data_IF_190333477735
#
_entry.id   IF_190333477735
#
_cell.length_a   1.000
_cell.length_b   1.000
_cell.length_c   1.000
_cell.angle_alpha   90.00
_cell.angle_beta   90.00
_cell.angle_gamma   90.00
#
_symmetry.space_group_name_H-M   'P 1'
#
loop_
_entity.id
_entity.type
_entity.pdbx_description
1 polymer ?
#
# COMPACT_ATOMS: atom_id res chain seq x y z
N UNK A 1 -20.22 -19.38 -20.65
CA UNK A 1 -19.16 -19.49 -21.47
C UNK A 1 -18.70 -17.75 -21.72
N UNK A 2 -17.36 -17.20 -20.93
CA UNK A 2 -16.99 -16.15 -21.27
C UNK A 2 -16.88 -15.75 -22.32
N UNK A 3 -17.18 -14.68 -23.16
CA UNK A 3 -17.01 -14.33 -25.01
C UNK A 3 -15.68 -14.07 -25.25
N UNK A 4 -14.53 -14.24 -24.23
CA UNK A 4 -13.08 -13.71 -24.86
C UNK A 4 -12.14 -14.66 -24.37
N UNK A 5 -12.64 -16.17 -24.34
CA UNK A 5 -11.56 -17.05 -24.28
C UNK A 5 -10.72 -17.71 -25.24
N UNK A 6 -9.54 -18.11 -25.30
CA UNK A 6 -8.76 -18.43 -26.53
C UNK A 6 -8.83 -20.08 -26.57
N UNK A 7 -9.54 -20.54 -27.80
CA UNK A 7 -9.50 -21.70 -28.14
C UNK A 7 -8.50 -22.61 -28.78
N UNK A 8 -7.79 -23.44 -28.60
CA UNK A 8 -6.97 -23.80 -29.77
C UNK A 8 -7.38 -25.49 -29.85
N UNK A 9 -7.39 -26.44 -31.15
CA UNK A 9 -7.96 -27.93 -30.43
C UNK A 9 -9.21 -28.29 -30.01
N UNK A 10 -9.93 -27.27 -29.45
CA UNK A 10 -11.11 -27.89 -28.80
C UNK A 10 -11.15 -27.45 -27.15
N UNK A 11 -9.59 -26.79 -26.99
CA UNK A 11 -9.50 -26.38 -25.79
C UNK A 11 -9.51 -24.95 -25.25
N UNK A 12 -9.61 -24.68 -24.25
CA UNK A 12 -9.03 -23.37 -23.78
C UNK A 12 -7.45 -22.87 -23.28
N UNK A 13 -6.67 -22.22 -24.02
CA UNK A 13 -5.61 -22.04 -23.58
C UNK A 13 -5.45 -21.43 -22.62
N UNK A 14 -4.44 -22.22 -21.66
CA UNK A 14 -4.32 -21.64 -20.43
C UNK A 14 -2.52 -21.51 -20.28
N UNK A 15 -2.60 -20.09 -19.12
CA UNK A 15 -1.32 -19.35 -19.04
C UNK A 15 -0.50 -20.53 -18.46
N UNK A 16 0.75 -20.96 -19.10
CA UNK A 16 1.71 -22.40 -18.15
C UNK A 16 2.02 -21.71 -16.21
N UNK A 17 2.20 -20.59 -16.77
CA UNK A 17 2.66 -19.79 -15.80
C UNK A 17 1.06 -19.90 -14.32
N UNK A 18 0.26 -19.16 -14.72
CA UNK A 18 -0.52 -19.37 -13.61
C UNK A 18 -1.65 -19.73 -13.87
N UNK A 19 -2.29 -20.64 -14.73
CA UNK A 19 -3.48 -21.22 -15.43
C UNK A 19 -4.63 -20.59 -15.63
N UNK A 20 -4.15 -19.45 -15.32
CA UNK A 20 -5.02 -18.42 -16.01
C UNK A 20 -5.76 -18.24 -17.45
N UNK A 21 -7.14 -18.37 -18.05
CA UNK A 21 -7.81 -18.44 -19.11
C UNK A 21 -7.13 -17.42 -20.04
N UNK A 22 -6.21 -17.56 -21.16
CA UNK A 22 -5.74 -16.82 -21.90
C UNK A 22 -6.57 -15.97 -22.74
N UNK A 23 -6.40 -14.85 -22.65
CA UNK A 23 -7.70 -13.80 -23.73
C UNK A 23 -6.71 -12.32 -24.21
N UNK A 24 -7.03 -11.73 -24.99
CA UNK A 24 -6.38 -10.88 -25.88
C UNK A 24 -6.68 -8.93 -25.89
N UNK A 25 -7.85 -8.91 -24.98
CA UNK A 25 -8.97 -8.25 -25.47
C UNK A 25 -8.41 -7.08 -24.24
N UNK A 26 -8.92 -7.70 -22.62
CA UNK A 26 -8.78 -6.31 -21.47
C UNK A 26 -7.53 -7.06 -20.69
N UNK A 27 -6.49 -5.63 -20.78
CA UNK A 27 -5.29 -5.56 -20.73
C UNK A 27 -5.12 -5.60 -18.78
N UNK A 28 -6.00 -5.28 -18.35
CA UNK A 28 -6.45 -5.57 -16.86
C UNK A 28 -6.86 -6.59 -16.18
N UNK A 29 -7.66 -7.97 -16.80
CA UNK A 29 -8.12 -9.01 -16.51
C UNK A 29 -6.87 -10.31 -16.34
N UNK A 30 -7.31 -10.91 -15.51
CA UNK A 30 -6.67 -12.00 -15.86
C UNK A 30 -6.01 -12.74 -17.09
N UNK A 31 -4.78 -13.50 -17.02
CA UNK A 31 -4.61 -14.12 -18.49
C UNK A 31 -4.53 -13.14 -19.86
N UNK A 32 -4.27 -12.06 -19.82
CA UNK A 32 -4.22 -11.04 -20.77
C UNK A 32 -2.73 -11.08 -20.97
N UNK A 33 -2.88 -11.39 -22.22
CA UNK A 33 -1.47 -11.71 -23.17
C UNK A 33 -1.61 -10.77 -24.61
N UNK A 34 -0.61 -9.95 -25.37
CA UNK A 34 -0.31 -9.43 -26.20
C UNK A 34 -0.86 -10.28 -27.57
N UNK A 35 -1.41 -10.10 -28.62
CA UNK A 35 -1.35 -11.06 -29.55
C UNK A 35 0.01 -11.84 -30.42
N UNK A 36 0.55 -11.02 -30.28
CA UNK A 36 2.15 -11.25 -30.71
C UNK A 36 2.53 -12.17 -29.82
N UNK A 37 2.61 -12.06 -28.99
CA UNK A 37 3.13 -12.82 -27.67
C UNK A 37 2.23 -14.35 -27.63
N UNK A 38 1.00 -14.23 -27.84
CA UNK A 38 0.22 -15.36 -27.94
C UNK A 38 0.29 -16.48 -28.88
N UNK A 39 0.66 -15.47 -30.49
CA UNK A 39 0.89 -16.19 -31.43
C UNK A 39 2.76 -16.85 -31.84
N UNK A 40 3.33 -16.13 -30.67
CA UNK A 40 4.56 -16.87 -30.24
C UNK A 40 4.55 -18.12 -28.91
N UNK A 41 3.59 -17.58 -28.38
CA UNK A 41 3.94 -18.80 -27.36
C UNK A 41 2.76 -20.33 -27.62
N UNK A 42 2.04 -19.99 -28.76
CA UNK A 42 1.33 -21.29 -29.12
C UNK A 42 2.48 -21.74 -30.24
N UNK A 43 3.48 -20.89 -30.81
CA UNK A 43 4.46 -21.66 -32.04
C UNK A 43 5.53 -22.24 -30.93
N UNK A 44 5.37 -22.02 -29.75
CA UNK A 44 6.72 -22.76 -28.67
C UNK A 44 6.46 -23.35 -27.88
N UNK A 45 4.85 -23.76 -27.87
CA UNK A 45 4.26 -24.60 -26.64
C UNK A 45 4.17 -23.92 -25.48
N UNK A 46 4.80 -22.43 -25.27
CA UNK A 46 5.05 -22.05 -24.00
C UNK A 46 3.99 -20.72 -23.93
N UNK A 47 2.89 -20.89 -23.94
CA UNK A 47 2.06 -19.12 -23.29
C UNK A 47 1.50 -18.82 -22.13
N UNK A 48 2.63 -17.60 -21.86
CA UNK A 48 2.31 -17.05 -20.98
C UNK A 48 1.40 -15.96 -20.73
N UNK A 49 0.78 -15.63 -19.70
CA UNK A 49 0.00 -13.87 -19.79
C UNK A 49 1.15 -12.97 -19.36
N UNK A 50 0.54 -11.80 -19.67
CA UNK A 50 1.33 -10.38 -19.48
C UNK A 50 2.03 -10.51 -17.96
N UNK A 51 1.11 -10.83 -17.33
CA UNK A 51 2.10 -11.12 -15.29
C UNK A 51 3.07 -11.53 -15.16
N UNK A 52 2.34 -13.32 -16.14
CA UNK A 52 3.89 -14.38 -15.92
C UNK A 52 4.99 -14.20 -16.59
N UNK A 53 4.76 -13.82 -17.56
CA UNK A 53 5.91 -12.97 -18.79
C UNK A 53 6.91 -12.02 -17.81
N UNK A 54 6.17 -10.87 -17.84
CA UNK A 54 7.24 -9.80 -16.61
C UNK A 54 7.23 -10.18 -15.53
N UNK A 55 7.16 -10.72 -14.63
CA UNK A 55 7.24 -11.53 -13.54
C UNK A 55 9.00 -12.49 -14.27
N UNK A 56 8.36 -13.41 -14.73
CA UNK A 56 9.65 -13.97 -15.37
C UNK A 56 11.15 -13.36 -15.76
N UNK A 57 10.46 -12.50 -16.71
CA UNK A 57 11.74 -11.65 -17.31
C UNK A 57 11.92 -10.40 -16.91
N UNK A 58 11.24 -9.61 -16.12
CA UNK A 58 11.71 -8.25 -15.17
C UNK A 58 11.31 -8.27 -14.02
N UNK A 59 11.23 -9.23 -13.19
CA UNK A 59 10.42 -9.93 -11.81
C UNK A 59 10.18 -8.55 -11.62
N UNK A 60 8.84 -8.22 -12.52
CA UNK A 60 7.81 -7.19 -12.31
C UNK A 60 6.52 -8.25 -11.82
N UNK A 61 5.67 -7.77 -10.79
CA UNK A 61 4.72 -8.23 -10.32
C UNK A 61 3.47 -6.60 -10.50
N UNK A 62 2.41 -7.16 -11.49
CA UNK A 62 1.30 -6.59 -11.96
C UNK A 62 0.19 -6.65 -10.87
N UNK A 63 -0.41 -5.98 -10.52
CA UNK A 63 -1.73 -5.94 -9.40
C UNK A 63 -3.09 -6.46 -10.22
N UNK A 64 -3.68 -7.29 -9.61
CA UNK A 64 -5.21 -7.92 -10.26
C UNK A 64 -5.76 -6.54 -9.22
N UNK A 65 -7.20 -6.42 -10.19
CA UNK A 65 -8.50 -6.00 -9.21
C UNK A 65 -9.18 -7.27 -8.41
N UNK A 66 -9.12 -7.15 -7.26
CA UNK A 66 -9.79 -7.67 -6.22
C UNK A 66 -11.08 -7.53 -5.94
N UNK A 67 -12.34 -8.71 -5.90
CA UNK A 67 -13.31 -8.34 -4.89
C UNK A 67 -13.19 -8.51 -3.46
N UNK A 68 -13.87 -8.09 -2.40
CA UNK A 68 -14.52 -8.59 -1.26
C UNK A 68 -14.32 -9.70 -0.72
N UNK A 69 -15.38 -10.56 -1.52
CA UNK A 69 -15.25 -11.88 -1.64
C UNK A 69 -13.76 -12.62 -1.70
N UNK A 70 -13.34 -12.57 -3.06
CA UNK A 70 -12.00 -13.25 -3.29
C UNK A 70 -10.79 -13.16 -2.24
N UNK A 71 -10.82 -11.74 -1.50
CA UNK A 71 -10.09 -11.46 -0.20
C UNK A 71 -10.39 -12.44 0.80
N UNK A 72 -11.58 -12.49 1.04
CA UNK A 72 -12.16 -12.94 2.72
C UNK A 72 -11.78 -14.77 1.87
N UNK A 73 -11.91 -15.25 0.99
CA UNK A 73 -11.52 -16.50 0.65
C UNK A 73 -10.23 -16.94 0.93
N UNK A 74 -8.98 -16.21 0.28
CA UNK A 74 -8.01 -15.79 0.01
C UNK A 74 -7.44 -15.68 1.48
N UNK A 75 -7.69 -14.85 2.23
CA UNK A 75 -7.68 -15.02 4.00
C UNK A 75 -7.78 -16.29 4.85
N UNK A 76 -8.84 -16.59 4.30
CA UNK A 76 -9.57 -17.94 5.42
C UNK A 76 -9.01 -19.08 4.76
N UNK A 77 -8.13 -19.24 3.24
CA UNK A 77 -7.48 -20.11 3.48
C UNK A 77 -6.26 -20.76 3.80
N UNK A 78 -4.94 -19.47 4.05
CA UNK A 78 -4.24 -19.17 4.86
C UNK A 78 -4.61 -19.09 6.04
N UNK A 79 -6.07 -19.17 7.08
CA UNK A 79 -6.16 -19.22 8.34
C UNK A 79 -5.99 -20.58 8.75
N UNK A 80 -6.68 -21.82 7.68
CA UNK A 80 -6.30 -22.76 8.02
C UNK A 80 -5.07 -24.04 7.73
N UNK A 81 -3.99 -22.89 7.46
CA UNK A 81 -2.61 -23.05 7.92
C UNK A 81 -1.48 -23.43 8.59
N UNK A 82 -0.92 -24.00 8.84
CA UNK A 82 0.60 -23.79 10.28
C UNK A 82 1.32 -23.40 9.32
N UNK A 83 1.77 -21.92 9.42
CA UNK A 83 2.74 -21.05 8.62
C UNK A 83 2.74 -19.51 9.67
N UNK A 84 4.01 -19.25 9.02
CA UNK A 84 4.34 -17.82 9.49
C UNK A 84 3.48 -16.40 8.44
N UNK A 85 3.23 -16.01 9.14
CA UNK A 85 2.33 -14.48 8.01
C UNK A 85 3.51 -13.18 8.18
N UNK A 86 4.01 -13.08 7.00
CA UNK A 86 4.78 -11.63 7.08
C UNK A 86 3.93 -10.45 6.50
N UNK A 87 3.29 -9.66 7.41
CA UNK A 87 2.50 -8.75 6.88
C UNK A 87 3.26 -7.34 6.53
N UNK A 88 3.02 -6.93 5.74
CA UNK A 88 3.75 -5.85 5.24
C UNK A 88 3.40 -4.48 5.00
N UNK A 89 3.00 -3.55 5.83
CA UNK A 89 2.31 -2.53 5.88
C UNK A 89 3.44 -1.01 5.87
N UNK A 90 3.15 -0.07 4.44
CA UNK A 90 3.80 1.14 4.41
C UNK A 90 3.90 2.22 6.18
N UNK A 91 5.33 2.35 6.37
CA UNK A 91 5.47 3.09 7.49
C UNK A 91 4.68 4.58 7.57
N UNK A 92 4.57 4.84 6.26
CA UNK A 92 4.27 5.99 6.04
C UNK A 92 2.75 6.33 5.92
N UNK A 93 1.81 5.21 5.64
CA UNK A 93 0.41 5.14 5.71
C UNK A 93 0.22 3.79 6.11
N UNK A 94 0.77 3.78 8.09
CA UNK A 94 0.49 2.17 8.80
C UNK A 94 -1.25 2.40 8.43
N UNK A 95 -1.98 3.34 8.84
CA UNK A 95 -3.69 3.09 9.32
C UNK A 95 -3.93 2.42 7.69
N UNK A 96 -3.94 3.22 6.43
CA UNK A 96 -4.00 2.56 4.95
C UNK A 96 -4.08 1.49 4.98
N UNK A 97 -2.76 1.20 5.98
CA UNK A 97 -2.10 -0.33 5.22
C UNK A 97 -2.86 -1.35 6.06
N UNK A 98 -3.28 -1.08 7.27
CA UNK A 98 -3.43 -1.79 8.76
C UNK A 98 -5.07 -2.68 8.14
N UNK A 99 -4.98 -4.17 8.01
CA UNK A 99 -6.24 -4.47 7.60
C UNK A 99 -7.08 -5.00 8.57
N UNK A 100 -8.06 -4.43 8.91
CA UNK A 100 -9.31 -4.92 10.26
C UNK A 100 -9.35 -6.19 9.95
N UNK A 101 -9.12 -6.13 11.31
CA UNK A 101 -9.72 -7.64 11.68
C UNK A 101 -8.58 -9.03 10.69
N UNK A 102 -7.43 -8.69 10.93
CA UNK A 102 -6.36 -9.44 10.15
C UNK A 102 -6.47 -10.54 11.05
N UNK A 103 -6.03 -10.83 12.15
CA UNK A 103 -5.98 -11.48 13.25
C UNK A 103 -7.18 -12.61 13.13
N UNK A 104 -8.20 -12.32 12.86
CA UNK A 104 -9.47 -13.21 12.54
C UNK A 104 -9.28 -14.33 11.89
N UNK A 105 -8.52 -13.26 10.51
CA UNK A 105 -8.73 -13.89 8.92
C UNK A 105 -7.71 -14.80 8.94
N UNK A 106 -6.15 -14.44 9.83
CA UNK A 106 -5.26 -15.40 9.35
C UNK A 106 -4.89 -16.63 10.39
N UNK A 107 -5.86 -16.38 11.33
CA UNK A 107 -5.87 -17.89 12.03
C UNK A 107 -4.93 -17.63 13.43
N UNK A 108 -4.47 -18.97 14.18
CA UNK A 108 -3.65 -18.92 15.12
C UNK A 108 -2.09 -18.48 14.63
N UNK A 109 -1.92 -19.10 13.22
CA UNK A 109 -0.71 -18.37 12.50
C UNK A 109 -0.08 -17.33 13.16
N UNK A 110 1.13 -17.49 13.39
CA UNK A 110 2.54 -16.65 14.08
C UNK A 110 2.66 -14.86 12.77
N UNK A 111 2.40 -13.61 13.41
CA UNK A 111 2.11 -12.74 12.35
C UNK A 111 3.68 -12.24 12.89
N UNK A 112 4.23 -11.85 11.81
CA UNK A 112 5.66 -10.87 12.08
C UNK A 112 5.40 -9.52 11.21
N UNK A 113 5.22 -8.85 12.05
CA UNK A 113 5.01 -7.27 11.38
C UNK A 113 6.26 -6.73 10.30
N UNK A 114 5.94 -6.15 9.25
CA UNK A 114 6.73 -5.70 8.54
C UNK A 114 6.37 -4.27 7.99
N UNK A 115 7.67 -3.17 8.74
CA UNK A 115 7.18 -1.86 8.31
C UNK A 115 8.14 -1.67 6.77
N UNK A 116 7.85 -1.48 5.54
CA UNK A 116 8.27 -1.23 4.54
C UNK A 116 8.45 0.43 4.36
N UNK A 117 9.37 0.38 3.71
CA UNK A 117 9.56 1.79 3.36
C UNK A 117 10.09 2.96 4.02
N UNK A 118 10.70 2.30 5.24
CA UNK A 118 11.51 3.23 6.05
C UNK A 118 12.63 4.45 5.38
N UNK A 119 13.23 4.00 4.15
CA UNK A 119 14.22 5.32 3.49
C UNK A 119 13.11 6.22 3.00
N UNK A 120 11.97 6.60 3.15
CA UNK A 120 11.42 7.56 3.02
C UNK A 120 10.88 7.87 4.34
N UNK A 121 11.22 7.95 5.35
CA UNK A 121 11.19 8.60 6.97
C UNK A 121 12.57 9.30 7.22
N UNK A 122 12.07 10.69 7.91
CA UNK A 122 13.23 11.17 8.27
C UNK A 122 14.13 11.07 8.92
N UNK A 123 15.45 11.01 8.63
CA UNK A 123 16.56 11.19 9.17
C UNK A 123 16.28 11.25 10.77
N UNK A 124 15.94 11.81 11.31
CA UNK A 124 15.48 12.37 12.32
C UNK A 124 14.76 11.35 13.60
N UNK A 125 14.15 10.19 12.51
CA UNK A 125 13.05 9.02 13.05
C UNK A 125 13.89 7.84 13.46
N UNK A 126 14.17 7.54 14.71
CA UNK A 126 14.88 6.61 15.29
C UNK A 126 14.42 5.39 15.06
N UNK A 127 14.71 4.66 14.05
CA UNK A 127 14.41 3.07 13.84
C UNK A 127 13.79 2.55 15.24
N UNK A 128 14.52 2.52 16.27
CA UNK A 128 13.92 1.69 17.21
C UNK A 128 12.19 2.20 17.91
N UNK A 129 12.48 3.63 17.83
CA UNK A 129 11.00 3.80 18.57
C UNK A 129 10.21 4.01 17.21
N UNK A 130 10.29 3.93 15.88
CA UNK A 130 9.09 3.69 15.02
C UNK A 130 8.86 2.21 14.61
N UNK A 131 9.62 1.48 15.32
CA UNK A 131 9.14 -0.03 15.53
C UNK A 131 8.29 -0.08 16.80
N UNK A 132 8.19 0.60 17.97
CA UNK A 132 7.93 0.61 18.82
C UNK A 132 6.35 1.18 18.90
N UNK A 133 6.29 1.98 18.62
CA UNK A 133 5.62 3.00 17.87
C UNK A 133 4.24 2.30 16.94
N UNK A 134 4.60 1.30 16.10
CA UNK A 134 4.23 0.40 15.27
C UNK A 134 3.55 -0.37 15.87
N UNK A 135 4.79 -1.72 16.64
CA UNK A 135 3.64 -2.76 17.49
C UNK A 135 3.15 -1.89 18.22
N UNK A 136 2.71 -0.87 18.92
CA UNK A 136 1.93 -0.32 19.39
C UNK A 136 0.70 -0.05 18.79
N UNK A 137 0.71 0.55 17.34
CA UNK A 137 -0.32 0.89 16.48
C UNK A 137 -1.37 -1.01 16.15
N UNK A 138 -0.31 -1.91 15.95
CA UNK A 138 -0.74 -3.02 15.21
C UNK A 138 -1.81 -3.81 16.68
N UNK A 139 -0.85 -3.63 17.65
CA UNK A 139 -1.86 -4.03 19.09
C UNK A 139 -2.97 -3.28 19.47
N UNK A 140 -2.88 -1.92 18.86
CA UNK A 140 -4.58 -1.09 19.39
C UNK A 140 -5.83 -1.37 18.15
N UNK A 141 -5.11 -2.04 16.65
CA UNK A 141 -5.81 -2.54 16.04
C UNK A 141 -6.08 -4.37 16.42
N UNK A 142 -5.50 -4.52 17.16
CA UNK A 142 -6.03 -6.00 17.80
C UNK A 142 -5.11 -6.83 17.46
N UNK A 143 -4.45 -6.68 16.47
CA UNK A 143 -3.07 -7.66 15.99
C UNK A 143 -1.58 -7.82 16.95
N UNK A 144 -1.68 -8.53 17.56
CA UNK A 144 -0.34 -8.68 18.23
C UNK A 144 0.95 -9.82 17.93
N UNK A 145 2.01 -8.66 17.07
CA UNK A 145 2.79 -9.15 16.03
C UNK A 145 4.00 -9.99 16.73
N UNK A 146 4.71 -11.29 16.64
CA UNK A 146 5.34 -12.04 17.12
C UNK A 146 6.57 -11.14 17.12
N UNK A 147 6.81 -10.30 16.01
CA UNK A 147 8.51 -9.60 15.58
C UNK A 147 7.76 -8.16 15.08
N UNK A 148 8.47 -7.35 15.15
CA UNK A 148 8.56 -6.18 14.37
C UNK A 148 10.05 -6.02 13.73
N UNK A 149 9.73 -5.59 12.18
CA UNK A 149 11.10 -5.19 11.45
C UNK A 149 10.55 -4.47 10.51
N UNK A 150 11.71 -3.30 10.84
CA UNK A 150 11.66 -2.14 9.72
C UNK A 150 12.69 -2.35 8.64
N UNK A 151 11.91 -2.03 6.76
CA UNK A 151 12.86 -2.55 5.87
C UNK A 151 12.43 -1.25 5.20
N UNK A 152 13.54 -1.24 4.02
CA UNK A 152 13.03 -0.74 2.90
C UNK A 152 13.64 -1.64 1.31
N UNK A 153 12.59 -2.29 1.01
CA UNK A 153 12.55 -3.14 -0.20
C UNK A 153 13.12 -2.64 -1.28
N UNK A 154 13.06 -0.98 -1.05
CA UNK A 154 13.99 0.10 -2.49
C UNK A 154 15.61 0.18 -2.00
N UNK A 155 15.73 0.31 -1.08
CA UNK A 155 17.05 0.45 -0.55
C UNK A 155 17.87 -0.68 -0.57
N UNK A 156 17.24 -2.36 0.19
CA UNK A 156 17.92 -3.15 0.21
C UNK A 156 18.22 -2.60 2.04
N UNK A 157 17.48 -1.66 2.77
CA UNK A 157 17.93 -1.80 3.65
C UNK A 157 17.16 -2.72 4.85
N UNK A 158 18.07 -3.43 5.58
CA UNK A 158 18.27 -4.42 6.89
C UNK A 158 17.11 -5.83 6.10
N UNK A 159 16.84 -6.05 4.74
CA UNK A 159 16.57 -7.09 4.48
C UNK A 159 16.89 -8.41 5.15
N UNK A 160 18.20 -8.24 4.69
CA UNK A 160 19.23 -9.65 5.72
C UNK A 160 18.64 -10.06 6.62
N UNK A 161 18.33 -8.93 7.58
CA UNK A 161 17.98 -9.05 9.41
C UNK A 161 16.40 -9.94 9.27
N UNK A 162 15.67 -9.20 7.96
CA UNK A 162 14.01 -9.52 7.76
C UNK A 162 14.11 -11.20 7.42
N UNK A 163 14.78 -11.36 6.53
CA UNK A 163 15.14 -13.01 6.33
C UNK A 163 15.55 -13.67 7.38
N UNK A 164 16.44 -13.58 8.36
CA UNK A 164 16.78 -14.15 9.64
C UNK A 164 15.36 -13.79 10.24
N UNK A 165 15.17 -13.50 10.71
CA UNK A 165 13.34 -13.21 11.64
C UNK A 165 12.34 -14.05 10.86
N UNK A 166 12.10 -14.22 9.63
CA UNK A 166 11.70 -15.21 8.38
C UNK A 166 12.07 -16.61 9.29
N UNK A 167 13.10 -16.87 8.69
CA UNK A 167 13.58 -18.24 9.15
C UNK A 167 13.37 -18.44 10.61
N UNK A 168 14.03 -17.24 11.55
CA UNK A 168 13.68 -17.98 13.08
C UNK A 168 12.18 -18.37 13.08
N UNK A 169 11.33 -17.51 12.59
CA UNK A 169 9.96 -17.69 13.31
C UNK A 169 8.85 -18.50 12.51
N UNK A 170 9.39 -18.59 10.95
CA UNK A 170 8.83 -20.03 10.21
C UNK A 170 8.68 -20.86 11.35
N UNK A 171 10.34 -21.44 11.85
CA UNK A 171 10.36 -22.67 12.68
C UNK A 171 9.75 -23.75 11.36
N UNK A 172 10.34 -23.81 10.21
CA UNK A 172 10.33 -24.80 9.30
C UNK A 172 8.92 -25.13 8.40
N UNK A 173 7.98 -24.23 8.95
CA UNK A 173 6.72 -23.72 7.76
C UNK A 173 6.71 -22.92 6.81
N UNK A 174 5.88 -22.92 5.72
CA UNK A 174 5.56 -22.33 4.88
C UNK A 174 5.66 -20.52 5.59
N UNK A 175 5.42 -19.89 4.48
CA UNK A 175 5.20 -18.37 4.94
C UNK A 175 4.65 -17.68 3.71
N UNK A 176 3.97 -17.17 4.11
CA UNK A 176 2.61 -15.68 3.46
C UNK A 176 2.81 -14.89 3.75
N UNK A 177 2.80 -14.09 2.17
CA UNK A 177 3.32 -12.38 2.45
C UNK A 177 2.21 -12.19 2.64
N UNK A 178 1.32 -10.90 3.23
CA UNK A 178 0.46 -10.39 3.36
C UNK A 178 0.68 -8.98 2.99
N UNK A 179 -0.58 -7.95 2.49
CA UNK A 179 -0.56 -7.04 2.47
C UNK A 179 -1.60 -6.27 1.52
N UNK A 180 -1.82 -4.88 1.87
CA UNK A 180 -2.80 -4.12 0.82
C UNK A 180 -1.89 -3.46 0.09
N UNK A 181 -2.38 -3.17 -1.21
CA UNK A 181 -1.88 -2.46 -2.31
C UNK A 181 -0.97 -1.63 -2.28
N UNK A 182 0.30 -1.15 -2.83
CA UNK A 182 1.11 0.15 -2.52
C UNK A 182 1.98 -0.28 -1.55
N UNK A 183 1.88 -0.97 -0.52
CA UNK A 183 2.67 -1.49 0.66
C UNK A 183 4.27 -1.11 0.44
N UNK A 184 4.42 -1.93 -1.38
CA UNK A 184 5.97 -2.30 -1.64
C UNK A 184 6.10 -3.92 -1.29
N UNK A 185 4.86 -4.44 -1.27
CA UNK A 185 4.96 -6.05 -1.05
C UNK A 185 5.72 -6.82 -1.94
N UNK A 186 5.64 -6.25 -2.98
CA UNK A 186 6.13 -6.76 -4.70
C UNK A 186 7.81 -6.42 -5.08
N UNK A 187 8.04 -5.37 -4.36
CA UNK A 187 9.75 -4.37 -4.40
C UNK A 187 10.38 -5.40 -3.22
N UNK A 188 9.85 -5.60 -2.26
CA UNK A 188 10.09 -6.60 -1.23
C UNK A 188 10.54 -7.92 -1.37
N UNK A 189 9.67 -8.78 -2.23
CA UNK A 189 9.71 -9.72 -2.63
C UNK A 189 10.84 -10.30 -3.95
N UNK A 190 10.41 -9.23 -4.63
CA UNK A 190 11.90 -8.67 -5.78
C UNK A 190 13.09 -8.67 -4.73
N UNK A 191 13.48 -8.31 -4.10
CA UNK A 191 14.66 -8.04 -3.37
C UNK A 191 14.84 -9.39 -2.26
N UNK A 192 13.87 -10.31 -1.90
CA UNK A 192 14.46 -11.39 -1.23
C UNK A 192 14.79 -12.47 -2.50
N UNK A 193 13.60 -12.35 -3.43
CA UNK A 193 14.09 -13.73 -4.45
C UNK A 193 15.68 -13.17 -5.63
N UNK A 194 16.00 -12.32 -5.10
CA UNK A 194 17.16 -11.65 -5.86
C UNK A 194 18.51 -11.97 -5.06
N UNK A 195 18.04 -11.75 -3.62
CA UNK A 195 18.94 -12.26 -2.61
C UNK A 195 18.65 -13.37 -2.31
N UNK A 196 17.85 -14.07 -2.56
CA UNK A 196 17.76 -16.18 -2.08
C UNK A 196 18.51 -16.60 -2.59
N UNK A 197 18.81 -16.23 -4.47
CA UNK A 197 19.10 -17.05 -5.35
C UNK A 197 19.63 -16.68 -6.84
N UNK A 198 20.58 -17.47 -7.15
CA UNK A 198 20.62 -17.55 -8.50
C UNK A 198 19.75 -18.35 -8.78
N UNK A 199 18.62 -19.02 -8.72
CA UNK A 199 17.62 -19.71 -8.76
C UNK A 199 16.38 -19.01 -9.80
N UNK A 200 16.96 -18.37 -10.83
CA UNK A 200 15.83 -17.30 -11.37
C UNK A 200 14.84 -18.26 -12.03
N UNK A 201 14.68 -19.56 -11.79
CA UNK A 201 14.04 -21.08 -12.98
C UNK A 201 13.36 -21.25 -12.43
N UNK A 202 12.86 -21.25 -10.56
CA UNK A 202 12.28 -22.15 -10.06
C UNK A 202 11.19 -21.45 -9.58
N UNK A 203 10.33 -20.05 -10.14
CA UNK A 203 9.55 -19.31 -9.39
C UNK A 203 8.37 -20.24 -10.20
N UNK A 204 7.47 -20.81 -9.36
CA UNK A 204 6.02 -21.37 -9.88
C UNK A 204 5.09 -20.26 -9.31
N UNK A 205 4.00 -19.98 -10.50
CA UNK A 205 2.62 -19.61 -10.15
C UNK A 205 1.39 -20.69 -9.90
N UNK A 206 1.04 -20.10 -9.31
CA UNK A 206 -0.58 -20.85 -9.21
C UNK A 206 -1.82 -20.92 -8.89
N UNK A 207 -2.57 -21.19 -8.60
CA UNK A 207 -4.50 -20.57 -8.11
C UNK A 207 -4.19 -20.71 -6.38
N UNK A 208 -4.54 -19.69 -5.79
CA UNK A 208 -5.47 -19.99 -4.42
C UNK A 208 -6.49 -20.68 -4.62
N UNK A 209 -6.60 -21.85 -3.89
CA UNK A 209 -7.58 -23.06 -3.86
C UNK A 209 -9.46 -21.92 -3.67
N UNK A 210 -10.09 -22.04 -4.71
CA UNK A 210 -11.88 -21.75 -4.72
C UNK A 210 -11.77 -20.23 -5.26
N UNK A 211 -10.37 -19.63 -6.01
CA UNK A 211 -10.59 -18.08 -6.09
C UNK A 211 -9.64 -18.49 -7.19
N UNK A 212 -10.00 -17.25 -8.10
CA UNK A 212 -8.84 -16.77 -9.75
C UNK A 212 -7.98 -15.96 -9.51
N UNK A 213 -7.63 -16.48 -8.13
CA UNK A 213 -6.29 -15.07 -8.17
C UNK A 213 -5.04 -15.85 -7.78
N UNK A 214 -4.00 -15.62 -8.82
CA UNK A 214 -2.90 -16.30 -8.67
C UNK A 214 -1.94 -16.28 -7.37
N UNK A 215 -1.33 -16.94 -6.88
CA UNK A 215 -0.04 -16.69 -5.95
C UNK A 215 1.14 -16.84 -6.95
N UNK A 216 2.40 -16.75 -5.72
CA UNK A 216 3.26 -16.70 -6.80
C UNK A 216 4.24 -17.32 -5.46
N UNK A 217 4.92 -18.79 -5.64
CA UNK A 217 5.40 -19.83 -4.70
C UNK A 217 6.95 -19.63 -5.28
N UNK A 218 7.98 -19.44 -4.02
CA UNK A 218 9.35 -18.83 -4.41
C UNK A 218 9.76 -20.19 -2.93
N UNK A 219 10.27 -21.56 -3.69
CA UNK A 219 10.68 -22.51 -2.57
C UNK A 219 11.58 -22.24 -1.89
N UNK A 220 12.28 -22.54 -1.13
CA UNK A 220 13.13 -22.34 0.08
C UNK A 220 13.61 -23.63 0.58
N UNK A 221 15.19 -23.66 0.66
CA UNK A 221 15.94 -25.09 0.70
C UNK A 221 15.79 -25.65 1.33
N UNK A 222 14.60 -25.87 2.47
CA UNK A 222 14.30 -26.99 3.08
C UNK A 222 12.89 -27.55 2.70
N UNK A 223 12.49 -26.86 1.33
CA UNK A 223 11.33 -27.72 0.67
C UNK A 223 9.86 -27.35 1.24
N UNK A 224 10.41 -25.96 1.46
CA UNK A 224 8.94 -25.42 2.15
C UNK A 224 9.33 -24.03 0.88
N UNK A 225 7.69 -23.30 0.81
CA UNK A 225 7.40 -21.90 0.54
C UNK A 225 7.54 -20.93 0.68
N UNK A 226 7.77 -19.95 0.45
CA UNK A 226 7.26 -18.18 0.21
C UNK A 226 6.60 -17.87 -0.61
N UNK A 227 5.19 -17.82 0.22
CA UNK A 227 4.06 -17.29 -1.14
C UNK A 227 3.51 -15.86 -1.00
N UNK A 228 3.69 -15.64 -2.12
CA UNK A 228 3.60 -13.91 -2.22
C UNK A 228 1.75 -14.03 -2.65
N UNK A 229 1.04 -13.33 -1.63
CA UNK A 229 -0.57 -13.22 -1.90
C UNK A 229 -0.61 -12.19 -3.02
N UNK A 230 -1.78 -11.90 -3.53
CA UNK A 230 -2.28 -10.59 -4.58
C UNK A 230 -2.33 -9.65 -2.91
N UNK A 231 -1.75 -8.32 -3.32
CA UNK A 231 -2.34 -7.09 -2.74
C UNK A 231 -3.80 -6.50 -2.36
N UNK A 232 -3.87 -6.90 -1.19
CA UNK A 232 -5.85 -6.38 -1.12
C UNK A 232 -5.99 -4.96 -1.15
N UNK A 233 -6.51 -4.80 -1.89
CA UNK A 233 -7.10 -3.06 -2.34
C UNK A 233 -8.49 -2.80 -1.70
N UNK A 234 -7.92 -1.45 -0.57
CA UNK A 234 -9.38 -1.13 0.38
C UNK A 234 -9.65 0.07 -0.17
N UNK A 235 -11.13 -0.08 -0.48
CA UNK A 235 -12.11 1.02 -1.30
C UNK A 235 -11.76 2.06 -0.87
N UNK A 236 -11.48 2.54 0.39
CA UNK A 236 -11.03 3.69 1.30
C UNK A 236 -9.76 4.83 0.78
N UNK A 237 -8.95 3.71 0.14
CA UNK A 237 -7.67 4.29 -0.45
C UNK A 237 -7.78 5.74 -1.26
N UNK A 238 -6.93 6.96 -0.71
CA UNK A 238 -6.47 7.91 -1.78
C UNK A 238 -6.51 7.90 -3.07
N UNK A 239 -5.42 6.26 -2.81
CA UNK A 239 -5.15 5.91 -4.58
C UNK A 239 -5.76 5.40 -5.71
N UNK A 240 -7.37 5.19 -5.64
CA UNK A 240 -8.40 5.11 -6.05
C UNK A 240 -8.90 6.23 -6.95
N UNK A 241 -8.89 6.97 -6.45
CA UNK A 241 -9.32 8.16 -6.52
C UNK A 241 -8.31 9.11 -7.28
N UNK A 242 -7.35 8.94 -7.50
CA UNK A 242 -6.41 9.69 -7.80
C UNK A 242 -5.71 8.64 -9.59
N UNK A 243 -5.34 9.00 -10.51
CA UNK A 243 -4.38 8.81 -11.81
C UNK A 243 -2.99 8.38 -11.61
N UNK A 244 -2.39 7.56 -12.31
CA UNK A 244 -1.16 7.16 -11.97
C UNK A 244 -0.01 8.51 -12.35
N UNK A 245 -0.33 9.58 -12.72
CA UNK A 245 0.32 10.43 -12.39
C UNK A 245 0.29 11.36 -11.26
N UNK A 246 -0.83 11.58 -10.50
CA UNK A 246 -0.97 12.33 -9.72
C UNK A 246 -0.89 11.76 -8.68
N UNK A 247 -0.76 10.27 -8.20
CA UNK A 247 -0.10 9.33 -7.10
C UNK A 247 0.99 9.43 -7.13
N UNK A 248 2.21 9.52 -8.39
CA UNK A 248 3.48 10.14 -8.55
C UNK A 248 3.82 11.46 -7.49
N UNK A 249 2.53 12.40 -7.51
CA UNK A 249 2.89 13.72 -6.81
C UNK A 249 2.43 13.69 -5.53
N UNK A 250 1.72 12.38 -5.02
CA UNK A 250 1.59 12.44 -3.69
C UNK A 250 2.27 11.20 -2.58
N UNK A 251 2.88 10.36 -3.64
CA UNK A 251 3.62 9.09 -3.11
C UNK A 251 5.24 9.55 -2.77
N UNK A 252 5.63 9.35 -1.96
CA UNK A 252 6.74 10.04 -1.41
C UNK A 252 8.23 8.68 -2.03
N UNK A 253 8.60 9.32 -2.41
CA UNK A 253 9.98 8.75 -3.50
C UNK A 253 11.23 8.82 -3.01
N UNK A 254 11.14 9.85 -2.08
CA UNK A 254 12.79 10.29 -1.23
C UNK A 254 12.49 10.33 0.12
N UNK A 255 13.51 10.44 0.86
CA UNK A 255 13.16 11.06 2.14
C UNK A 255 11.98 12.03 2.08
N UNK A 256 11.26 11.97 3.02
CA UNK A 256 10.38 13.29 3.36
C UNK A 256 11.10 14.58 4.48
N UNK A 257 10.71 15.68 3.83
CA UNK A 257 11.23 16.81 4.57
C UNK A 257 10.52 17.13 4.84
N UNK A 258 10.28 17.46 6.32
CA UNK A 258 9.48 18.06 7.54
C UNK A 258 9.22 19.79 7.30
N UNK A 259 8.27 19.98 6.74
CA UNK A 259 7.60 21.07 6.26
C UNK A 259 6.75 21.85 7.30
N UNK A 260 7.59 22.81 8.21
CA UNK A 260 7.76 23.81 9.72
C UNK A 260 6.69 24.84 9.09
N UNK A 261 5.51 25.16 9.93
CA UNK A 261 4.38 26.02 9.77
C UNK A 261 4.24 26.79 10.71
N UNK A 262 4.24 28.16 10.93
CA UNK A 262 3.56 28.99 12.43
C UNK A 262 2.54 29.58 12.02
N UNK A 263 1.42 29.07 12.46
CA UNK A 263 -0.08 29.19 12.65
C UNK A 263 -0.53 29.86 13.41
N UNK A 264 -1.19 31.07 13.07
CA UNK A 264 -1.99 31.62 13.58
C UNK A 264 -3.62 30.94 14.03
N UNK A 265 -4.55 31.16 15.07
CA UNK A 265 -5.57 30.77 15.17
C UNK A 265 -6.41 30.86 13.70
N UNK A 266 -6.99 30.51 13.13
CA UNK A 266 -8.23 30.51 11.81
C UNK A 266 -7.22 30.79 10.36
N UNK A 267 -6.13 29.69 10.10
CA UNK A 267 -5.06 29.90 9.05
C UNK A 267 -5.86 28.07 8.63
N UNK A 268 -5.56 28.22 7.19
CA UNK A 268 -5.44 26.84 6.64
C UNK A 268 -4.23 26.74 5.64
N UNK A 269 -3.99 25.15 5.95
CA UNK A 269 -3.43 24.84 4.98
C UNK A 269 -3.80 23.61 3.70
N UNK A 270 -3.57 23.84 2.54
CA UNK A 270 -3.89 23.15 1.46
C UNK A 270 -2.86 22.07 1.58
N UNK A 271 -2.68 20.83 1.08
CA UNK A 271 -2.25 19.87 0.30
C UNK A 271 -2.49 19.67 -0.92
N UNK A 272 -2.03 20.54 -1.77
CA UNK A 272 -2.57 20.00 -3.31
C UNK A 272 -4.08 20.86 -3.09
N UNK A 273 -5.04 20.37 -3.89
CA UNK A 273 -6.33 20.25 -3.79
C UNK A 273 -6.82 18.58 -3.57
N UNK A 274 -6.24 17.78 -2.70
CA UNK A 274 -6.36 16.73 -2.23
C UNK A 274 -6.30 16.52 -0.99
N UNK A 275 -6.54 17.96 -0.34
CA UNK A 275 -6.58 17.85 1.43
C UNK A 275 -6.34 19.25 2.04
N UNK A 276 -7.20 19.24 2.85
CA UNK A 276 -6.99 20.44 3.61
C UNK A 276 -6.92 20.72 5.01
N UNK A 277 -6.20 21.56 5.68
CA UNK A 277 -5.86 21.33 7.16
C UNK A 277 -6.13 23.12 8.16
N UNK A 278 -7.22 22.87 8.46
CA UNK A 278 -7.56 23.93 9.56
C UNK A 278 -7.01 23.96 10.87
N UNK A 279 -6.28 25.33 11.25
CA UNK A 279 -6.25 25.46 12.71
C UNK A 279 -7.37 26.13 13.27
N UNK A 280 -8.83 25.50 13.90
CA UNK A 280 -9.82 26.28 14.39
C UNK A 280 -9.54 27.29 15.41
N UNK A 281 -9.11 27.14 16.19
CA UNK A 281 -8.58 27.53 17.59
C UNK A 281 -7.67 27.47 18.08
N UNK A 282 -7.12 28.15 18.96
CA UNK A 282 -6.55 27.56 20.32
C UNK A 282 -5.88 28.59 20.92
N UNK A 283 -5.10 29.22 21.97
CA UNK A 283 -4.11 30.14 23.15
C UNK A 283 -3.70 30.91 22.04
N UNK A 284 -2.95 30.73 21.09
CA UNK A 284 -2.12 31.32 20.50
C UNK A 284 -1.54 30.73 19.21
N UNK A 285 -0.43 31.60 18.56
CA UNK A 285 0.38 30.61 17.94
C UNK A 285 1.17 29.70 17.61
N UNK A 286 1.20 28.72 16.86
CA UNK A 286 1.97 27.21 17.20
C UNK A 286 2.81 27.05 16.07
N UNK A 287 3.23 25.93 16.21
CA UNK A 287 4.00 25.21 14.88
C UNK A 287 3.79 23.86 14.87
N UNK A 288 3.22 23.88 13.40
CA UNK A 288 2.56 22.71 12.68
C UNK A 288 3.36 22.53 11.85
N UNK A 289 3.78 21.09 11.98
CA UNK A 289 5.18 20.59 10.92
C UNK A 289 4.21 19.57 9.69
N UNK A 290 4.16 19.50 8.64
CA UNK A 290 3.48 18.91 7.60
C UNK A 290 4.88 17.86 7.46
N UNK A 291 4.24 16.40 6.78
CA UNK A 291 5.05 15.09 6.58
C UNK A 291 4.06 14.52 5.50
N UNK A 292 4.52 15.10 3.99
CA UNK A 292 3.87 14.52 2.71
C UNK A 292 5.16 14.37 1.62
N UNK A 293 4.42 14.16 0.56
CA UNK A 293 5.53 14.15 -0.68
C UNK A 293 6.09 15.50 -0.66
N UNK A 294 7.70 16.00 -1.33
CA UNK A 294 8.38 16.67 -0.70
C UNK A 294 7.54 18.08 -1.99
N UNK A 295 7.04 17.74 -3.31
CA UNK A 295 7.10 18.25 -3.94
C UNK A 295 5.19 18.62 -4.44
N UNK A 296 4.56 17.75 -3.41
CA UNK A 296 3.41 18.47 -3.11
C UNK A 296 3.47 19.57 -3.19
N UNK A 297 2.46 20.68 -3.75
CA UNK A 297 1.98 21.88 -3.36
C UNK A 297 1.89 22.18 -2.01
N UNK A 298 1.99 22.68 -1.43
CA UNK A 298 1.68 23.50 0.06
C UNK A 298 1.24 25.15 0.06
N UNK A 299 -0.63 25.60 0.56
CA UNK A 299 -0.96 26.57 -0.28
C UNK A 299 -0.92 27.29 1.33
N UNK A 300 -0.89 28.07 2.02
CA UNK A 300 -1.56 28.58 3.13
C UNK A 300 -2.62 30.13 3.04
N UNK A 301 -3.64 29.90 3.19
CA UNK A 301 -4.33 30.96 3.20
C UNK A 301 -5.01 31.51 4.85
N UNK A 302 -6.43 32.19 4.87
CA UNK A 302 -6.79 32.25 5.85
C UNK A 302 -8.06 31.85 6.06
N UNK A 303 -8.50 31.20 7.21
CA UNK A 303 -9.72 30.17 7.18
C UNK A 303 -11.09 31.10 6.48
N UNK A 304 -11.39 31.97 6.22
CA UNK A 304 -12.66 33.02 5.84
C UNK A 304 -12.55 32.57 4.18
N UNK A 305 -11.33 32.42 3.83
CA UNK A 305 -11.01 32.36 2.32
C UNK A 305 -11.03 31.35 1.39
N UNK A 306 -10.80 29.96 2.72
CA UNK A 306 -10.61 29.10 2.23
C UNK A 306 -11.09 28.22 1.40
N UNK A 307 -12.77 28.23 1.69
CA UNK A 307 -13.75 28.01 0.58
C UNK A 307 -14.06 28.28 -0.69
N UNK A 308 -13.71 29.62 -0.77
CA UNK A 308 -14.09 30.11 -1.84
C UNK A 308 -12.61 30.40 -2.59
N UNK A 309 -11.51 29.71 -1.93
CA UNK A 309 -9.74 29.41 -2.09
C UNK A 309 -10.13 28.45 -3.29
N UNK A 310 -10.37 27.76 -2.39
CA UNK A 310 -10.50 25.55 -2.82
C UNK A 310 -11.66 25.70 -4.45
N UNK A 311 -12.81 26.21 -4.15
CA UNK A 311 -13.93 26.08 -5.26
C UNK A 311 -13.26 26.92 -6.62
N UNK A 312 -12.08 28.29 -6.47
CA UNK A 312 -11.36 28.54 -7.44
C UNK A 312 -10.68 27.95 -7.94
N UNK A 313 -9.94 27.34 -7.46
CA UNK A 313 -8.25 26.71 -7.80
C UNK A 313 -8.13 25.44 -7.91
N UNK A 314 -8.78 24.33 -7.46
CA UNK A 314 -8.90 22.82 -7.39
C UNK A 314 -8.31 22.57 -8.92
N UNK A 315 -8.01 22.07 -9.50
CA UNK A 315 -7.54 21.46 -10.71
C UNK A 315 -6.66 22.40 -11.56
N UNK A 316 -6.36 23.56 -11.12
CA UNK A 316 -5.33 24.61 -10.82
C UNK A 316 -4.42 24.63 -10.55
N UNK A 317 -4.19 25.65 -9.61
CA UNK A 317 -2.89 25.99 -8.85
C UNK A 317 -3.03 24.92 -7.65
N UNK A 318 -4.01 24.73 -6.95
CA UNK A 318 -4.55 23.60 -6.25
C UNK A 318 -4.21 21.58 -6.80
N UNK A 319 -3.21 21.25 -7.53
CA UNK A 319 -3.06 20.24 -8.00
C UNK A 319 -2.01 19.62 -7.27
N UNK A 320 -2.32 17.83 -7.27
CA UNK A 320 -3.67 17.42 -7.39
C UNK A 320 -4.63 17.84 -6.67
N UNK A 321 -5.79 17.34 -7.67
CA UNK A 321 -6.20 16.68 -8.72
C UNK A 321 -6.17 17.71 -9.81
N UNK A 322 -5.37 16.95 -11.07
CA UNK A 322 -5.23 17.45 -12.35
C UNK A 322 -7.35 17.79 -12.39
N UNK A 323 -7.27 18.88 -13.66
CA UNK A 323 -8.73 19.47 -14.09
C UNK A 323 -9.54 18.59 -14.40
N UNK A 324 -9.47 17.61 -15.14
CA UNK A 324 -9.80 16.23 -15.48
C UNK A 324 -10.71 15.27 -14.81
N UNK A 325 -9.73 15.30 -13.70
CA UNK A 325 -9.98 14.76 -12.32
C UNK A 325 -10.63 15.32 -10.87
N UNK A 326 -10.17 16.53 -11.33
CA UNK A 326 -11.40 17.24 -9.86
C UNK A 326 -12.43 16.74 -9.31
N UNK A 327 -13.51 17.04 -10.64
CA UNK A 327 -14.83 16.35 -10.67
C UNK A 327 -14.81 15.58 -10.10
N UNK A 328 -14.06 14.26 -10.34
CA UNK A 328 -14.22 13.04 -9.86
C UNK A 328 -13.77 12.58 -8.53
N UNK A 329 -12.76 13.36 -8.21
CA UNK A 329 -12.14 12.91 -6.90
C UNK A 329 -12.99 13.48 -5.62
N UNK A 330 -14.46 14.79 -5.89
CA UNK A 330 -14.88 14.83 -5.24
C UNK A 330 -15.17 16.13 -3.92
N UNK A 331 -16.00 16.50 -3.21
CA UNK A 331 -15.79 17.54 -2.11
C UNK A 331 -15.26 17.23 -0.97
N UNK A 332 -14.80 17.71 -0.49
CA UNK A 332 -13.54 17.54 0.99
C UNK A 332 -15.00 17.54 1.88
N UNK A 333 -14.74 16.84 2.73
CA UNK A 333 -15.54 16.60 3.92
C UNK A 333 -14.97 17.07 5.05
N UNK A 334 -15.24 17.63 5.94
CA UNK A 334 -14.46 18.00 7.26
C UNK A 334 -14.69 17.07 8.68
N UNK A 335 -13.51 16.52 9.18
CA UNK A 335 -13.20 16.19 10.45
C UNK A 335 -12.63 16.72 11.64
N UNK A 336 -13.34 17.22 12.39
CA UNK A 336 -12.87 17.72 13.54
C UNK A 336 -12.28 17.13 14.57
N UNK A 337 -11.13 17.43 15.09
CA UNK A 337 -10.43 17.39 16.40
C UNK A 337 -9.81 18.31 17.74
N UNK A 338 -10.24 18.13 18.75
CA UNK A 338 -9.54 18.82 19.84
C UNK A 338 -8.56 17.73 19.89
N UNK A 339 -7.10 18.60 20.38
CA UNK A 339 -5.86 18.01 21.07
C UNK A 339 -5.62 17.73 22.44
N UNK A 340 -5.37 16.55 22.96
CA UNK A 340 -5.12 16.88 24.26
C UNK A 340 -3.09 16.83 24.83
N UNK A 341 -2.54 16.30 23.54
CA UNK A 341 -1.13 15.71 23.64
C UNK A 341 -0.45 16.66 22.46
N UNK A 342 0.43 15.88 21.88
CA UNK A 342 1.10 16.37 21.07
C UNK A 342 0.64 15.36 19.87
N UNK A 343 0.19 15.44 18.73
CA UNK A 343 -0.68 14.25 17.98
C UNK A 343 -0.48 14.71 16.38
N UNK A 344 -0.26 13.56 15.70
CA UNK A 344 -0.68 13.39 14.17
C UNK A 344 -2.19 13.79 13.98
N UNK A 345 -2.64 14.80 12.62
CA UNK A 345 -3.48 14.50 12.15
C UNK A 345 -3.47 13.93 10.86
N UNK A 346 -3.53 12.63 10.41
CA UNK A 346 -3.47 11.81 9.35
C UNK A 346 -4.49 11.88 8.30
N UNK A 347 -4.04 12.29 7.14
CA UNK A 347 -5.04 12.24 6.14
C UNK A 347 -4.08 10.96 5.21
N UNK A 348 -4.94 9.75 5.15
CA UNK A 348 -4.62 8.50 4.44
C UNK A 348 -4.40 8.85 2.47
N UNK A 349 -3.35 7.85 2.77
CA UNK A 349 -2.39 8.14 1.18
C UNK A 349 -2.16 9.72 0.76
N UNK A 350 -1.88 10.84 1.58
CA UNK A 350 -1.48 12.25 1.96
C UNK A 350 0.07 12.43 2.69
N UNK A 351 -0.45 11.90 3.63
CA UNK A 351 0.47 11.90 4.75
C UNK A 351 -0.29 12.45 5.86
N UNK A 352 0.80 13.29 6.68
CA UNK A 352 0.36 13.86 8.18
C UNK A 352 0.93 15.11 8.36
N UNK A 353 -0.10 15.88 10.01
CA UNK A 353 0.26 17.29 9.96
C UNK A 353 0.74 16.98 11.59
N UNK A 354 1.76 16.68 12.14
CA UNK A 354 2.07 16.84 13.67
C UNK A 354 1.64 18.52 14.45
N UNK A 355 0.68 18.03 15.23
CA UNK A 355 -0.32 19.66 15.86
C UNK A 355 0.29 19.38 17.31
N UNK A 356 0.57 20.84 18.27
CA UNK A 356 0.58 20.79 19.45
C UNK A 356 -0.56 20.25 19.95
N UNK A 357 -0.60 20.09 21.50
CA UNK A 357 -1.70 19.92 22.64
C UNK A 357 -1.97 21.04 22.66
N UNK A 358 -3.94 21.24 22.94
CA UNK A 358 -4.88 22.17 23.44
C UNK A 358 -5.40 22.96 22.52
N UNK A 359 -5.18 22.26 20.87
CA UNK A 359 -5.61 23.02 19.97
C UNK A 359 -7.37 22.33 19.44
N UNK A 360 -7.83 23.06 18.77
CA UNK A 360 -8.89 22.62 18.12
C UNK A 360 -8.85 22.44 16.41
N UNK A 361 -8.10 21.21 16.12
CA UNK A 361 -7.84 21.35 14.13
C UNK A 361 -9.01 20.97 13.58
N UNK A 362 -9.09 20.87 12.33
CA UNK A 362 -10.26 20.45 10.98
C UNK A 362 -8.87 19.45 9.87
N UNK A 363 -9.25 18.56 9.96
CA UNK A 363 -8.60 18.02 7.87
C UNK A 363 -9.68 17.66 7.61
N UNK A 364 -9.27 17.79 6.41
CA UNK A 364 -10.40 17.73 5.14
C UNK A 364 -9.95 16.88 4.09
N UNK A 365 -10.78 15.77 3.70
CA UNK A 365 -10.26 15.03 2.80
C UNK A 365 -11.56 14.60 1.88
N UNK A 366 -11.29 13.71 0.79
CA UNK A 366 -12.92 13.07 -0.15
C UNK A 366 -13.53 12.23 0.98
N UNK A 367 -14.78 12.04 0.80
CA UNK A 367 -15.78 11.29 1.57
C UNK A 367 -15.29 9.73 2.02
N UNK A 368 -14.66 9.16 0.83
CA UNK A 368 -13.92 7.82 1.44
C UNK A 368 -12.46 7.74 1.99
N UNK A 369 -11.74 8.98 2.06
CA UNK A 369 -10.69 9.13 2.73
C UNK A 369 -10.48 9.18 4.33
N UNK A 370 -9.91 8.51 4.81
CA UNK A 370 -10.16 8.83 6.60
C UNK A 370 -9.14 9.80 6.72
N UNK A 371 -9.67 10.54 7.36
CA UNK A 371 -8.63 11.83 8.20
C UNK A 371 -9.00 11.04 9.72
N UNK A 372 -7.43 10.81 10.54
CA UNK A 372 -7.90 10.74 11.95
C UNK A 372 -6.80 11.31 12.60
N UNK A 373 -7.01 11.23 13.91
CA UNK A 373 -6.40 11.31 15.00
C UNK A 373 -4.95 10.52 15.84
N UNK A 374 -4.45 10.24 15.58
CA UNK A 374 -2.89 9.46 16.18
C UNK A 374 -1.43 10.15 17.68
N UNK A 375 -1.06 9.29 18.33
CA UNK A 375 -0.03 9.96 18.66
C UNK A 375 0.67 10.09 18.01
N UNK A 376 1.64 11.46 18.15
CA UNK A 376 2.71 11.71 17.45
C UNK A 376 3.52 10.55 17.18
N UNK A 377 4.07 10.20 16.19
CA UNK A 377 4.84 9.01 15.56
C UNK A 377 6.40 9.23 16.49
N UNK A 378 6.82 10.70 16.49
CA UNK A 378 8.02 11.07 17.00
C UNK A 378 7.93 12.36 17.73
#
# INVERSE_FOLDING_TARGET
MAENEIIVAGEVVHCIGCGAAIQTVDKAKPGYTPESALNKGLESGEVYCQRCFRLRHYNEIVPVGLTDDDFLKLLSSISATDSLIVYVVDVFDVNGSLIPGLHRLVGDNPVLLVGNKVDILPASFKHKKVADWLRQRANAAGLRPIGVQLVSGKTNADVDSLLKQIEKYRDGKDVYVVGVTNVGKSTLINQIISQSTGVKDLITTSRFPGTTLDKIEIPLEDGQTLVDTPGIIQPEQMAHLLSGSELKLVTPQKMIKPKGYQLNPEQTLFLGGLGRFDYVSGDKKHGFTVYAENSLYLHRTKLENADEFYAGHVGGLLTPPESDNADKFGKLVPHEFKTTEKSDIVIEGLGWITVPAGVVVRGWAPKQVAVLIRPAMI
#
